data_IF_547359952068
#
_entry.id   IF_547359952068
#
_cell.length_a   1.000
_cell.length_b   1.000
_cell.length_c   1.000
_cell.angle_alpha   90.00
_cell.angle_beta   90.00
_cell.angle_gamma   90.00
#
_symmetry.space_group_name_H-M   'P 1'
#
loop_
_entity.id
_entity.type
_entity.pdbx_description
1 polymer ?
#
# COMPACT_ATOMS: atom_id res chain seq x y z
N UNK A 1 1.82 -25.84 1.92
CA UNK A 1 2.87 -25.62 0.52
C UNK A 1 3.23 -24.13 0.98
N UNK A 2 4.74 -24.07 1.62
CA UNK A 2 5.16 -22.83 1.54
C UNK A 2 5.49 -22.91 0.24
N UNK A 3 5.20 -21.71 -0.95
CA UNK A 3 5.96 -21.49 -1.75
C UNK A 3 6.37 -19.90 -1.97
N UNK A 4 7.68 -20.03 -1.55
CA UNK A 4 8.43 -18.90 -1.75
C UNK A 4 8.67 -18.13 -2.88
N UNK A 5 7.97 -17.12 -2.88
CA UNK A 5 7.90 -15.97 -4.09
C UNK A 5 8.97 -15.19 -4.69
N UNK A 6 9.51 -14.82 -3.26
CA UNK A 6 10.78 -13.70 -3.54
C UNK A 6 11.54 -13.84 -1.85
N UNK A 7 12.90 -13.20 -2.21
CA UNK A 7 13.65 -13.45 -0.97
C UNK A 7 14.91 -12.29 -0.91
N UNK A 8 15.36 -11.73 0.18
CA UNK A 8 16.69 -10.34 0.21
C UNK A 8 15.44 -9.88 0.50
N UNK A 9 13.94 -8.95 0.87
CA UNK A 9 13.01 -7.88 0.66
C UNK A 9 13.34 -7.15 2.12
N UNK A 10 13.72 -6.07 1.47
CA UNK A 10 13.94 -4.93 2.52
C UNK A 10 12.58 -4.09 3.15
N UNK A 11 12.38 -3.99 1.65
CA UNK A 11 10.51 -3.14 1.56
C UNK A 11 9.50 -4.15 1.31
N UNK A 12 8.11 -3.63 1.33
CA UNK A 12 6.91 -4.42 0.56
C UNK A 12 5.56 -3.08 0.89
N UNK A 13 5.40 -2.81 -0.71
CA UNK A 13 3.92 -2.28 -0.62
C UNK A 13 2.77 -3.01 -1.38
N UNK A 14 2.27 -2.70 -0.52
CA UNK A 14 1.08 -4.01 -0.64
C UNK A 14 -0.24 -2.85 -0.98
N UNK A 15 -0.20 -3.03 -2.33
CA UNK A 15 -1.38 -2.13 -3.84
C UNK A 15 -2.39 -2.64 -3.60
N UNK A 16 -3.71 -1.61 -3.00
CA UNK A 16 -4.96 -1.97 -3.36
C UNK A 16 -5.04 -0.82 -4.17
N UNK A 17 -6.88 -1.18 -4.51
CA UNK A 17 -7.61 -0.31 -5.64
C UNK A 17 -8.56 0.79 -4.68
N UNK A 18 -8.71 1.89 -4.76
CA UNK A 18 -9.68 2.74 -4.30
C UNK A 18 -11.26 2.37 -4.72
N UNK A 19 -10.88 1.89 -5.79
CA UNK A 19 -12.47 1.87 -7.30
C UNK A 19 -11.68 0.41 -8.05
N UNK A 20 -13.48 -0.01 -8.59
CA UNK A 20 -13.15 -1.00 -9.66
C UNK A 20 -11.76 -1.90 -9.48
N UNK A 21 -11.82 -2.73 -8.26
CA UNK A 21 -12.82 -3.14 -7.26
C UNK A 21 -12.35 -2.19 -6.50
N UNK A 22 -13.62 -1.96 -5.17
CA UNK A 22 -13.15 -1.38 -4.14
C UNK A 22 -12.14 -2.03 -3.22
N UNK A 23 -11.37 -1.84 -2.28
CA UNK A 23 -10.24 -2.48 -1.91
C UNK A 23 -11.55 -3.11 -0.24
N UNK A 24 -11.06 -4.37 -0.07
CA UNK A 24 -11.77 -4.51 1.17
C UNK A 24 -10.44 -4.19 2.45
N UNK A 25 -11.03 -4.03 3.34
CA UNK A 25 -10.60 -4.17 4.71
C UNK A 25 -9.78 -5.32 4.91
N UNK A 26 -10.80 -6.29 5.30
CA UNK A 26 -10.06 -7.90 5.29
C UNK A 26 -8.55 -8.05 4.48
N UNK A 27 -8.59 -8.09 3.01
CA UNK A 27 -7.67 -7.96 2.11
C UNK A 27 -6.43 -7.15 2.84
N UNK A 28 -7.08 -6.04 3.05
CA UNK A 28 -5.60 -5.22 3.44
C UNK A 28 -5.10 -4.97 5.18
N UNK A 29 -6.23 -6.11 5.54
CA UNK A 29 -5.30 -6.22 6.90
C UNK A 29 -4.34 -7.51 6.58
N UNK A 30 -5.19 -8.85 5.88
CA UNK A 30 -4.37 -9.93 5.40
C UNK A 30 -2.63 -9.71 4.62
N UNK A 31 -2.93 -8.67 3.58
CA UNK A 31 -1.44 -8.24 3.47
C UNK A 31 -0.73 -7.44 4.22
N UNK A 32 -1.31 -6.37 4.99
CA UNK A 32 -0.30 -6.08 6.35
C UNK A 32 0.46 -7.04 7.20
N UNK A 33 -0.70 -8.26 7.38
CA UNK A 33 -0.33 -9.31 8.59
C UNK A 33 0.96 -10.03 7.54
N UNK A 34 0.74 -10.43 6.56
CA UNK A 34 1.84 -10.76 5.86
C UNK A 34 3.32 -10.32 5.72
N UNK A 35 3.29 -8.97 5.70
CA UNK A 35 4.52 -8.04 5.50
C UNK A 35 5.08 -8.07 7.00
N UNK A 36 4.16 -7.88 7.78
CA UNK A 36 4.81 -7.94 9.27
C UNK A 36 5.07 -9.68 9.84
N UNK A 37 4.44 -10.49 9.35
CA UNK A 37 5.07 -11.93 9.36
C UNK A 37 6.42 -12.52 8.77
N UNK A 38 6.45 -11.26 8.02
CA UNK A 38 8.12 -11.49 7.12
C UNK A 38 8.87 -10.85 7.98
N UNK A 39 8.60 -10.31 9.29
CA UNK A 39 9.43 -8.99 9.58
C UNK A 39 9.91 -7.85 8.28
N UNK A 40 9.10 -7.04 7.48
CA UNK A 40 8.95 -6.20 6.99
C UNK A 40 7.78 -5.62 7.05
N UNK A 41 8.20 -4.46 7.59
CA UNK A 41 6.90 -3.47 7.67
C UNK A 41 6.45 -2.68 6.49
N UNK A 42 5.11 -3.28 5.90
CA UNK A 42 4.88 -2.54 4.94
C UNK A 42 4.30 -1.18 4.62
N UNK A 43 4.68 -0.79 3.54
CA UNK A 43 3.62 0.58 3.14
C UNK A 43 2.22 0.09 2.41
N UNK A 44 1.26 0.57 2.94
CA UNK A 44 -0.17 0.51 2.14
C UNK A 44 -0.16 1.76 0.92
N UNK A 45 -0.52 0.94 -0.43
CA UNK A 45 -0.23 1.81 -1.36
C UNK A 45 -2.05 1.96 -1.83
N UNK A 46 -2.53 3.03 -1.84
CA UNK A 46 -3.97 2.88 -2.57
C UNK A 46 -4.00 3.75 -3.79
N UNK A 47 -4.13 2.56 -4.88
CA UNK A 47 -4.21 3.37 -5.70
C UNK A 47 -5.72 3.45 -6.88
N UNK A 48 -5.73 4.01 -7.84
CA UNK A 48 -6.54 4.68 -8.34
C UNK A 48 -7.80 6.10 -8.07
N UNK A 49 -6.72 6.41 -7.05
CA UNK A 49 -7.36 7.92 -6.72
C UNK A 49 -8.17 8.71 -7.42
N UNK A 50 -8.21 8.51 -8.59
CA UNK A 50 -8.70 9.45 -9.85
C UNK A 50 -10.05 9.27 -10.21
N UNK A 51 -10.38 7.73 -9.49
CA UNK A 51 -11.83 7.99 -10.17
C UNK A 51 -12.80 7.99 -9.38
N UNK A 52 -14.19 8.66 -10.36
CA UNK A 52 -15.00 9.06 -9.46
C UNK A 52 -15.65 8.41 -8.02
N UNK A 53 -15.34 9.07 -7.18
CA UNK A 53 -15.80 8.95 -5.78
C UNK A 53 -14.67 8.07 -5.02
N UNK A 54 -13.66 7.89 -5.51
CA UNK A 54 -12.68 7.30 -4.86
C UNK A 54 -12.29 7.51 -3.62
N UNK A 55 -12.02 9.06 -3.27
CA UNK A 55 -12.10 9.37 -1.97
C UNK A 55 -12.74 9.36 -0.81
N UNK A 56 -13.97 9.06 -1.34
CA UNK A 56 -15.05 8.47 0.05
C UNK A 56 -14.84 6.99 0.98
N UNK A 57 -13.69 6.13 0.09
CA UNK A 57 -12.93 4.97 0.43
C UNK A 57 -11.58 5.15 0.36
N UNK A 58 -11.12 5.91 0.07
CA UNK A 58 -9.59 6.03 0.03
C UNK A 58 -9.22 6.92 1.33
N UNK A 59 -10.02 8.02 1.61
CA UNK A 59 -9.22 8.74 2.91
C UNK A 59 -9.84 8.00 3.76
N UNK A 60 -10.98 7.43 4.53
CA UNK A 60 -11.22 6.49 5.81
C UNK A 60 -9.98 5.79 5.90
N UNK A 61 -10.11 4.93 4.45
CA UNK A 61 -8.73 3.86 4.46
C UNK A 61 -7.51 4.38 5.30
N UNK A 62 -7.29 5.50 4.59
CA UNK A 62 -6.04 6.02 4.50
C UNK A 62 -5.87 6.45 6.33
N UNK A 63 -7.07 6.89 6.79
CA UNK A 63 -6.70 7.73 8.36
C UNK A 63 -7.25 6.35 9.01
N UNK A 64 -7.60 5.50 9.03
CA UNK A 64 -7.89 4.29 9.84
C UNK A 64 -5.98 3.52 9.57
N UNK A 65 -5.35 3.01 8.61
CA UNK A 65 -4.13 2.79 9.13
C UNK A 65 -3.10 3.76 8.98
N UNK A 66 -3.39 4.47 8.88
CA UNK A 66 -2.50 5.69 9.80
C UNK A 66 -2.21 5.87 10.93
N UNK A 67 -3.39 6.12 11.49
CA UNK A 67 -3.61 6.07 12.78
C UNK A 67 -3.29 4.97 13.63
N UNK A 68 -2.74 3.86 13.22
CA UNK A 68 -2.12 2.47 13.79
C UNK A 68 -0.61 2.60 13.42
N UNK A 69 0.32 3.41 12.45
CA UNK A 69 0.99 3.29 12.57
C UNK A 69 1.64 2.60 11.23
N UNK A 70 1.04 2.54 9.89
CA UNK A 70 1.52 2.48 9.02
C UNK A 70 1.06 3.56 7.71
N UNK A 71 2.73 3.37 7.05
CA UNK A 71 2.56 4.00 6.31
C UNK A 71 1.41 4.18 5.07
N UNK A 72 0.81 4.92 4.63
CA UNK A 72 -0.05 5.22 3.44
C UNK A 72 -0.10 6.05 2.45
N UNK A 73 0.03 5.51 1.17
CA UNK A 73 -0.17 6.29 0.27
C UNK A 73 -0.86 6.63 -0.67
N UNK A 74 -1.85 7.74 -1.00
CA UNK A 74 -2.44 7.71 -1.88
C UNK A 74 -2.18 7.70 -3.62
N UNK A 75 -2.46 7.13 -3.98
CA UNK A 75 -1.70 7.02 -5.76
C UNK A 75 -2.67 7.11 -6.90
N UNK A 76 -2.22 7.64 -8.08
CA UNK A 76 -2.89 7.38 -9.13
C UNK A 76 -2.10 7.13 -10.22
N UNK A 77 -1.90 5.42 -10.70
CA UNK A 77 -1.16 4.78 -11.63
C UNK A 77 -1.79 5.61 -13.14
N UNK A 78 -2.63 6.82 -13.12
CA UNK A 78 -3.58 7.04 -14.84
C UNK A 78 -2.89 8.72 -14.74
N UNK A 79 -3.05 9.20 -13.46
CA UNK A 79 -2.72 10.75 -13.63
C UNK A 79 -1.61 10.84 -13.35
N UNK A 80 -0.27 9.92 -12.35
CA UNK A 80 0.79 10.32 -11.87
C UNK A 80 0.70 10.78 -10.43
N UNK A 81 -0.72 10.87 -10.04
CA UNK A 81 -0.56 11.79 -8.97
C UNK A 81 0.08 10.90 -7.64
N UNK A 82 0.61 11.32 -7.07
CA UNK A 82 1.48 10.83 -5.59
C UNK A 82 2.31 9.58 -5.92
N UNK A 83 2.78 9.20 -7.30
CA UNK A 83 3.87 8.63 -7.70
C UNK A 83 5.15 8.98 -7.67
N UNK A 84 5.39 10.25 -7.17
CA UNK A 84 6.76 10.65 -6.95
C UNK A 84 6.86 10.42 -5.67
N UNK A 85 5.92 10.81 -4.57
CA UNK A 85 6.27 10.21 -3.10
C UNK A 85 6.71 8.48 -3.02
N UNK A 86 5.61 7.98 -4.29
CA UNK A 86 5.90 6.51 -4.42
C UNK A 86 7.53 6.34 -4.34
N UNK A 87 7.91 6.89 -5.85
CA UNK A 87 8.95 6.45 -5.66
C UNK A 87 10.38 6.84 -4.84
N UNK A 88 10.49 8.10 -4.36
CA UNK A 88 11.17 8.11 -3.26
C UNK A 88 11.02 7.18 -1.91
N UNK A 89 10.12 6.58 -1.57
CA UNK A 89 9.58 5.54 -0.52
C UNK A 89 10.74 4.28 -1.32
N UNK A 90 10.26 4.12 -2.59
CA UNK A 90 10.98 3.14 -3.07
C UNK A 90 12.66 3.41 -3.39
N UNK A 91 13.27 4.07 -3.54
CA UNK A 91 14.54 4.42 -3.52
C UNK A 91 15.49 4.77 -2.39
N UNK A 92 14.32 4.75 -1.17
CA UNK A 92 15.18 4.69 0.58
C UNK A 92 15.57 3.12 0.49
N UNK A 93 15.18 2.29 0.07
CA UNK A 93 15.35 0.67 -0.11
C UNK A 93 16.88 0.92 0.35
N UNK A 94 17.98 0.89 0.32
CA UNK A 94 19.37 0.91 0.44
C UNK A 94 19.87 1.82 1.29
N UNK A 95 19.58 1.42 2.12
CA UNK A 95 20.82 2.41 3.28
C UNK A 95 20.49 1.60 4.92
N UNK A 96 21.84 0.75 4.25
CA UNK A 96 22.64 0.22 5.12
C UNK A 96 23.22 1.41 6.50
#
# INVERSE_FOLDING_TARGET
MHKVLAANLDRAFMVVAAKDPQANPELVDRLLLLGEASRIKPTLVINKVDLPGAGEIAQPLKNLYQSIGYLVLLVSAETGAGLGQLEEELSSGFQR
#
